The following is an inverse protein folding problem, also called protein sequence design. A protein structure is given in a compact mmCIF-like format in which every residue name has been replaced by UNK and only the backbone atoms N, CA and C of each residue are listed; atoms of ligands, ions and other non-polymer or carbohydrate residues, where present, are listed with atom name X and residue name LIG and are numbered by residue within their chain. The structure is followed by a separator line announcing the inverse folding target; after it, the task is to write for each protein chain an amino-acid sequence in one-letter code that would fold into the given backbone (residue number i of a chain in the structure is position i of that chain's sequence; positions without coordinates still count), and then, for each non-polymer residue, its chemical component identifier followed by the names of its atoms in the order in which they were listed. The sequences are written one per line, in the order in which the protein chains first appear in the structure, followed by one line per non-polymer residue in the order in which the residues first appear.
data_IF_182232521933
#
_entry.id   IF_182232521933
#
_cell.length_a   1.000
_cell.length_b   1.000
_cell.length_c   1.000
_cell.angle_alpha   90.00
_cell.angle_beta   90.00
_cell.angle_gamma   90.00
#
_symmetry.space_group_name_H-M   'P 1'
#
loop_
_entity.id
_entity.type
_entity.pdbx_description
1 polymer ?
#
# COMPACT_ATOMS: atom_id res chain seq x y z
N UNK A 1 17.13 4.14 -9.34
CA UNK A 1 16.16 6.12 -9.59
C UNK A 1 16.22 7.19 -9.53
N UNK A 2 16.16 7.82 -9.76
CA UNK A 2 16.23 9.37 -9.23
C UNK A 2 14.60 9.62 -8.88
N UNK A 3 14.91 11.22 -8.70
CA UNK A 3 13.12 11.58 -8.12
C UNK A 3 12.45 12.48 -9.23
N UNK A 4 13.67 12.68 -10.27
CA UNK A 4 13.40 13.84 -11.32
C UNK A 4 12.47 13.37 -12.83
N UNK A 5 11.94 13.81 -13.38
CA UNK A 5 11.27 13.95 -14.69
C UNK A 5 11.32 12.79 -15.09
N UNK A 6 13.49 12.38 -15.55
CA UNK A 6 13.15 11.22 -16.09
C UNK A 6 13.39 9.46 -15.51
N UNK A 7 14.05 9.78 -14.35
CA UNK A 7 13.77 8.76 -13.13
C UNK A 7 12.44 8.20 -12.71
N UNK A 8 10.95 9.18 -12.82
CA UNK A 8 9.86 8.80 -12.76
C UNK A 8 9.78 8.44 -13.93
N UNK A 9 9.69 8.65 -15.19
CA UNK A 9 9.03 7.82 -16.47
C UNK A 9 10.08 6.88 -16.68
N UNK A 10 11.18 6.84 -16.22
CA UNK A 10 11.71 5.17 -16.57
C UNK A 10 11.14 4.54 -15.56
N UNK A 11 11.07 4.50 -14.14
CA UNK A 11 10.24 3.71 -12.85
C UNK A 11 9.18 3.37 -13.69
N UNK A 12 7.90 4.22 -14.20
CA UNK A 12 6.83 3.77 -14.80
C UNK A 12 6.69 3.17 -15.91
N UNK A 13 7.70 2.84 -16.69
CA UNK A 13 7.78 1.58 -17.49
C UNK A 13 8.36 0.62 -17.38
N UNK A 14 9.37 0.80 -16.10
CA UNK A 14 9.48 -0.62 -15.39
C UNK A 14 8.54 -1.31 -15.02
N UNK A 15 7.50 -0.19 -14.12
CA UNK A 15 6.41 -0.85 -13.31
C UNK A 15 5.38 -1.54 -14.54
N UNK A 16 5.35 -1.15 -15.33
CA UNK A 16 4.45 -1.38 -16.67
C UNK A 16 5.26 -2.55 -17.33
N UNK A 17 6.37 -3.10 -17.46
CA UNK A 17 7.09 -3.95 -18.10
C UNK A 17 6.65 -5.30 -17.07
N UNK A 18 7.19 -5.01 -15.62
CA UNK A 18 6.88 -6.01 -14.29
C UNK A 18 5.47 -6.50 -14.41
N UNK A 19 4.44 -5.67 -14.48
CA UNK A 19 3.14 -6.30 -14.13
C UNK A 19 2.78 -6.39 -12.96
N UNK A 20 1.90 -6.24 -12.53
CA UNK A 20 1.42 -6.17 -10.61
C UNK A 20 1.19 -7.82 -11.15
N UNK A 21 1.00 -8.80 -11.51
CA UNK A 21 0.53 -10.29 -11.24
C UNK A 21 2.46 -10.80 -11.14
N UNK A 22 3.14 -10.28 -11.86
CA UNK A 22 4.55 -10.98 -11.53
C UNK A 22 5.14 -9.83 -10.36
N UNK A 23 4.58 -8.78 -9.80
CA UNK A 23 4.87 -8.64 -8.73
C UNK A 23 4.27 -9.17 -7.22
N UNK A 24 3.15 -9.50 -7.44
CA UNK A 24 2.61 -10.14 -6.67
C UNK A 24 3.57 -11.55 -6.40
N UNK A 25 3.46 -12.05 -7.49
CA UNK A 25 4.38 -13.33 -7.42
C UNK A 25 5.71 -13.41 -6.59
N UNK A 26 6.64 -11.70 -7.39
CA UNK A 26 8.02 -12.00 -5.88
C UNK A 26 7.86 -11.87 -4.83
N UNK A 27 6.41 -10.87 -4.55
CA UNK A 27 5.94 -11.11 -2.53
C UNK A 27 5.41 -12.25 -2.55
N UNK A 28 4.85 -13.24 -3.19
CA UNK A 28 4.69 -14.48 -3.01
C UNK A 28 6.05 -15.60 -2.39
N UNK A 29 7.20 -15.41 -3.23
CA UNK A 29 8.35 -15.72 -3.25
C UNK A 29 9.01 -15.50 -2.01
N UNK A 30 8.87 -14.30 -1.73
CA UNK A 30 9.73 -13.45 -0.71
C UNK A 30 9.00 -13.71 0.55
N UNK A 31 7.81 -14.19 0.40
CA UNK A 31 7.08 -14.55 1.54
C UNK A 31 7.45 -16.19 2.26
N UNK A 32 7.31 -17.32 1.30
CA UNK A 32 8.14 -18.50 1.36
C UNK A 32 9.23 -18.55 1.82
N UNK A 33 10.32 -17.45 1.52
CA UNK A 33 11.31 -17.46 2.19
C UNK A 33 11.88 -17.41 3.35
N UNK A 34 10.76 -16.19 3.71
CA UNK A 34 10.90 -15.55 5.32
C UNK A 34 9.68 -16.10 6.43
N UNK A 35 8.77 -16.93 5.62
CA UNK A 35 8.12 -17.71 6.42
C UNK A 35 8.46 -18.93 7.80
N UNK A 36 9.73 -19.36 7.60
CA UNK A 36 10.16 -20.36 8.37
C UNK A 36 10.78 -19.67 9.10
N UNK A 37 11.26 -18.19 9.79
CA UNK A 37 11.14 -17.08 10.46
C UNK A 37 10.19 -16.53 11.46
N UNK A 38 9.24 -16.78 10.55
CA UNK A 38 8.43 -16.51 12.11
C UNK A 38 6.82 -15.79 10.83
N UNK A 39 5.96 -15.12 11.16
CA UNK A 39 4.90 -14.82 10.75
C UNK A 39 5.21 -13.74 9.70
N UNK A 40 4.44 -13.50 8.32
CA UNK A 40 4.96 -12.08 7.36
C UNK A 40 4.05 -11.47 7.29
N UNK A 41 4.31 -9.96 7.06
CA UNK A 41 3.05 -8.81 6.79
C UNK A 41 3.57 -8.28 5.38
N UNK A 42 3.34 -7.62 4.77
CA UNK A 42 3.51 -6.54 3.53
C UNK A 42 3.08 -5.08 3.69
N UNK A 43 4.09 -4.26 3.21
CA UNK A 43 3.69 -2.81 3.38
C UNK A 43 4.44 -2.49 2.28
N UNK A 44 3.32 -2.03 1.40
CA UNK A 44 3.49 -1.30 -0.05
C UNK A 44 3.32 0.45 -0.20
N UNK A 45 4.16 1.12 -0.81
CA UNK A 45 4.36 2.49 -1.36
C UNK A 45 3.70 2.96 -2.76
N UNK A 46 2.38 3.82 -3.18
CA UNK A 46 2.19 4.23 -4.51
C UNK A 46 1.80 3.13 -5.20
N UNK A 47 2.72 2.97 -6.14
CA UNK A 47 2.15 1.57 -7.12
C UNK A 47 2.40 0.01 -6.21
N UNK A 48 3.41 0.20 -5.15
CA UNK A 48 4.01 -1.01 -3.95
C UNK A 48 2.69 -0.97 -3.23
N UNK A 49 1.93 0.34 -2.74
CA UNK A 49 0.53 0.34 -1.86
C UNK A 49 -0.52 -0.87 -2.63
N UNK A 50 -0.61 -0.63 -3.82
CA UNK A 50 -1.45 -1.88 -4.64
C UNK A 50 -1.35 -2.85 -4.80
N UNK A 51 0.17 -3.48 -5.05
CA UNK A 51 0.64 -4.35 -5.03
C UNK A 51 0.02 -5.11 -3.31
N UNK A 52 0.90 -4.34 -2.43
CA UNK A 52 0.32 -4.63 -0.94
C UNK A 52 -1.10 -5.27 -0.58
N UNK A 53 -1.98 -4.30 -1.20
CA UNK A 53 -3.39 -4.78 -1.46
C UNK A 53 -3.89 -6.11 -1.86
N UNK A 54 -3.40 -6.85 -3.12
CA UNK A 54 -3.33 -7.75 -3.73
C UNK A 54 -2.82 -9.02 -3.13
N UNK A 55 -1.40 -8.51 -2.19
CA UNK A 55 -0.79 -9.77 -1.61
C UNK A 55 -1.97 -10.10 -0.33
N UNK A 56 -2.24 -8.77 0.03
CA UNK A 56 -3.42 -9.19 1.09
C UNK A 56 -4.34 -10.33 0.82
N UNK A 57 -5.18 -9.63 -0.73
CA UNK A 57 -6.23 -10.34 -1.00
C UNK A 57 -5.73 -11.81 -1.60
N UNK A 58 -4.93 -11.83 -2.06
CA UNK A 58 -4.24 -13.13 -2.61
C UNK A 58 -3.38 -14.46 -1.69
N UNK A 59 -2.69 -13.24 -1.33
CA UNK A 59 -1.67 -14.12 -0.12
C UNK A 59 -2.49 -14.48 1.38
N UNK A 60 -3.59 -14.31 1.87
CA UNK A 60 -3.78 -13.95 2.56
C UNK A 60 -2.98 -13.69 3.57
N UNK A 61 -2.10 -12.22 3.81
CA UNK A 61 -1.41 -11.92 4.50
C UNK A 61 -1.18 -10.16 5.04
N UNK A 62 -1.31 -9.94 6.63
CA UNK A 62 -1.18 -8.83 7.06
C UNK A 62 -0.93 -8.32 6.15
N UNK A 63 -1.18 -7.09 5.69
CA UNK A 63 -0.86 -5.79 4.97
C UNK A 63 -1.13 -4.40 5.19
N UNK A 64 -0.07 -3.25 4.77
CA UNK A 64 -0.16 -1.98 5.01
C UNK A 64 -0.14 -1.46 3.54
N UNK A 65 -1.33 -0.60 3.06
CA UNK A 65 -0.66 -0.05 1.66
C UNK A 65 -1.04 1.94 2.21
N UNK A 66 -0.06 2.23 1.52
CA UNK A 66 0.16 3.57 1.22
C UNK A 66 -0.15 4.50 0.53
N UNK A 67 -1.37 5.15 -0.11
CA UNK A 67 -1.98 5.72 -1.20
C UNK A 67 -1.65 4.59 -2.29
N UNK A 68 -2.03 3.34 -2.57
CA UNK A 68 -2.36 2.49 -3.60
C UNK A 68 -3.55 3.13 -4.13
N UNK A 69 -3.16 3.91 -5.39
CA UNK A 69 -3.91 4.60 -6.46
C UNK A 69 -4.81 3.16 -7.39
N UNK A 70 -4.44 2.21 -7.72
CA UNK A 70 -4.79 1.24 -8.54
C UNK A 70 -5.90 0.29 -7.87
N UNK A 71 -6.22 0.67 -6.90
CA UNK A 71 -7.07 -1.13 -5.80
C UNK A 71 -8.45 -0.74 -6.22
N UNK A 72 -9.26 -0.13 -6.90
CA UNK A 72 -10.89 -0.19 -6.96
C UNK A 72 -11.47 -1.25 -7.63
N UNK A 73 -10.86 -1.29 -9.14
CA UNK A 73 -10.71 -2.33 -9.81
C UNK A 73 -10.62 -4.08 -8.91
N UNK A 74 -10.27 -4.38 -8.05
CA UNK A 74 -9.78 -5.50 -7.08
C UNK A 74 -10.02 -5.58 -5.78
N UNK A 75 -11.64 -4.38 -5.82
CA UNK A 75 -11.83 -4.54 -4.17
C UNK A 75 -13.32 -5.42 -3.66
N UNK A 76 -13.16 -6.76 -5.59
CA UNK A 76 -14.16 -7.65 -5.20
C UNK A 76 -13.35 -8.69 -4.67
N UNK A 77 -11.70 -8.34 -5.01
CA UNK A 77 -10.96 -9.84 -4.07
C UNK A 77 -10.70 -9.43 -2.48
N UNK A 78 -10.94 -10.53 -2.04
CA UNK A 78 -10.99 -10.45 -0.27
C UNK A 78 -9.99 -11.22 0.83
N UNK A 79 -9.67 -10.89 1.95
CA UNK A 79 -9.15 -12.04 2.50
C UNK A 79 -9.77 -11.29 4.12
N UNK A 80 -9.46 -12.31 4.68
CA UNK A 80 -9.83 -12.27 6.39
C UNK A 80 -8.37 -11.91 6.99
N UNK A 81 -7.40 -11.81 6.25
CA UNK A 81 -5.81 -11.01 6.91
C UNK A 81 -6.08 -9.71 7.11
N UNK A 82 -5.87 -9.14 8.54
CA UNK A 82 -5.64 -7.74 8.63
C UNK A 82 -5.13 -6.97 7.63
N UNK A 83 -5.91 -5.62 7.63
CA UNK A 83 -5.81 -5.07 6.30
C UNK A 83 -5.60 -3.47 6.85
N UNK A 84 -4.50 -2.76 6.80
CA UNK A 84 -4.51 -1.33 6.68
C UNK A 84 -4.29 -0.45 5.69
N UNK A 85 -5.16 0.89 5.15
CA UNK A 85 -4.71 1.75 4.80
C UNK A 85 -4.65 2.82 4.67
N UNK A 86 -3.73 3.58 4.36
CA UNK A 86 -3.13 5.30 4.28
C UNK A 86 -3.67 5.82 3.07
N UNK A 87 -4.84 7.03 2.92
CA UNK A 87 -4.96 8.05 2.18
C UNK A 87 -4.54 9.22 2.21
N UNK A 88 -4.41 9.91 1.32
CA UNK A 88 -4.33 11.56 1.50
C UNK A 88 -5.32 12.11 1.45
N UNK A 89 -6.14 12.62 1.99
CA UNK A 89 -7.38 13.97 1.61
C UNK A 89 -6.72 14.93 0.05
N UNK A 90 -5.77 14.96 -0.05
CA UNK A 90 -5.07 16.22 -1.33
C UNK A 90 -4.70 15.01 -2.46
N UNK A 91 -4.74 13.82 -2.50
CA UNK A 91 -4.24 12.93 -3.41
C UNK A 91 -5.50 13.30 -4.34
N UNK A 92 -4.53 13.77 -5.38
CA UNK A 92 -5.56 13.58 -6.74
C UNK A 92 -5.50 12.42 -7.42
N UNK A 93 -4.46 11.36 -7.48
CA UNK A 93 -4.77 10.37 -7.85
C UNK A 93 -5.61 9.05 -7.47
N UNK A 94 -6.54 9.33 -6.12
CA UNK A 94 -7.30 8.71 -5.08
C UNK A 94 -8.60 9.33 -4.67
N UNK A 95 -9.56 10.28 -5.46
CA UNK A 95 -10.46 10.89 -5.44
C UNK A 95 -11.40 10.33 -4.32
N UNK A 96 -12.62 11.07 -3.44
CA UNK A 96 -13.05 10.64 -1.85
C UNK A 96 -13.97 9.32 -2.69
N UNK A 97 -14.32 9.41 -3.96
CA UNK A 97 -15.01 8.52 -4.33
C UNK A 97 -14.23 7.12 -4.28
N UNK A 98 -13.34 6.82 -4.86
CA UNK A 98 -12.31 5.58 -4.34
C UNK A 98 -12.32 5.25 -2.95
N UNK A 99 -12.18 6.18 -2.22
CA UNK A 99 -11.73 5.93 -0.56
C UNK A 99 -12.92 5.71 0.00
N UNK A 100 -14.61 6.16 -0.62
CA UNK A 100 -15.88 5.83 -0.03
C UNK A 100 -16.53 4.30 -0.32
N UNK A 101 -15.41 3.86 -1.56
CA UNK A 101 -15.80 2.41 -2.73
C UNK A 101 -14.76 1.97 -1.44
N UNK A 102 -13.83 1.91 -1.16
CA UNK A 102 -12.79 0.82 -0.35
C UNK A 102 -13.63 0.96 1.11
N UNK A 103 -14.24 1.50 1.49
CA UNK A 103 -15.08 2.07 2.83
C UNK A 103 -16.12 0.72 2.66
N UNK A 104 -16.76 1.28 2.10
CA UNK A 104 -17.67 0.46 1.29
C UNK A 104 -17.74 -1.63 1.36
N UNK A 105 -16.45 -1.41 0.91
CA UNK A 105 -16.09 -2.86 0.17
C UNK A 105 -15.16 -3.66 1.63
N UNK A 106 -14.60 -2.70 1.76
CA UNK A 106 -13.38 -3.81 3.35
C UNK A 106 -14.58 -2.65 4.58
N UNK A 107 -15.30 -3.26 5.42
CA UNK A 107 -15.89 -2.70 6.42
C UNK A 107 -14.64 -2.96 7.57
N UNK A 108 -14.21 -4.10 7.56
CA UNK A 108 -12.97 -4.67 8.86
C UNK A 108 -11.80 -3.78 8.23
N UNK A 109 -11.39 -3.22 7.39
CA UNK A 109 -10.05 -2.80 7.06
C UNK A 109 -10.07 -1.22 7.66
N UNK A 110 -8.73 -0.67 8.70
CA UNK A 110 -8.56 0.05 9.17
C UNK A 110 -8.12 0.99 7.79
N UNK A 111 -8.74 2.41 7.61
CA UNK A 111 -8.63 3.25 6.75
C UNK A 111 -8.38 4.08 7.29
N UNK A 112 -7.23 4.98 7.36
CA UNK A 112 -6.48 6.59 7.84
C UNK A 112 -6.75 7.35 6.84
N UNK A 113 -7.60 7.89 6.77
CA UNK A 113 -7.75 9.54 5.81
C UNK A 113 -6.44 10.77 6.74
N UNK A 114 -5.58 11.29 5.80
CA UNK A 114 -4.80 12.32 6.11
C UNK A 114 -4.42 13.50 5.90
N UNK A 115 -4.41 14.66 5.91
CA UNK A 115 -4.46 16.32 5.60
C UNK A 115 -2.68 15.73 4.47
N UNK A 116 -3.12 15.33 3.84
CA UNK A 116 -1.39 15.09 2.82
C UNK A 116 -1.98 14.96 1.47
N UNK A 117 -1.03 15.11 0.49
CA UNK A 117 -0.98 14.64 -1.03
C UNK A 117 -0.62 13.11 -1.34
N UNK A 118 -0.52 12.89 -2.73
CA UNK A 118 0.43 11.60 -3.16
C UNK A 118 1.47 11.37 -2.70
N UNK A 119 1.87 10.33 -1.93
CA UNK A 119 3.10 10.23 -1.62
C UNK A 119 3.74 11.04 -0.51
N UNK A 120 2.82 11.32 0.49
CA UNK A 120 3.20 11.70 1.59
C UNK A 120 4.18 11.12 3.18
N UNK A 121 4.35 10.19 2.56
CA UNK A 121 5.48 9.49 3.50
C UNK A 121 6.78 9.40 2.48
N UNK A 122 7.14 10.45 1.37
CA UNK A 122 8.71 9.81 0.56
C UNK A 122 8.97 11.32 0.77
N UNK A 123 10.16 11.62 1.28
CA UNK A 123 10.83 12.43 2.11
C UNK A 123 11.97 13.34 0.87
N UNK A 124 11.66 12.68 -0.21
CA UNK A 124 12.42 13.49 -1.60
C UNK A 124 11.43 13.77 -2.63
N UNK A 125 9.82 13.50 -1.91
CA UNK A 125 9.07 14.36 -2.95
C UNK A 125 8.07 16.07 -2.17
N UNK A 126 7.39 16.67 -3.22
CA UNK A 126 6.72 17.41 -3.09
C UNK A 126 5.85 18.09 -1.74
N UNK A 127 4.90 16.52 -2.01
CA UNK A 127 4.19 15.96 -0.97
C UNK A 127 4.82 15.47 0.38
N UNK A 128 5.44 15.47 0.76
CA UNK A 128 5.99 14.89 1.85
C UNK A 128 5.96 15.75 3.44
N UNK A 129 5.10 15.04 3.48
CA UNK A 129 4.79 15.86 5.07
C UNK A 129 5.28 14.91 6.64
N UNK A 130 6.62 15.17 7.44
CA UNK A 130 7.20 14.78 8.28
C UNK A 130 6.22 14.38 9.07
N UNK A 131 5.06 15.29 9.43
CA UNK A 131 4.07 14.88 10.76
C UNK A 131 3.45 13.58 10.70
N UNK A 132 2.63 13.84 9.59
CA UNK A 132 1.82 12.79 8.76
C UNK A 132 2.07 11.23 8.37
N UNK A 133 4.06 11.32 7.93
CA UNK A 133 4.74 10.31 8.06
C UNK A 133 5.08 9.17 9.13
N UNK A 134 5.40 10.00 10.22
CA UNK A 134 5.42 9.60 11.32
C UNK A 134 4.63 9.47 11.99
N UNK A 135 3.01 10.24 11.83
CA UNK A 135 1.78 9.06 12.97
C UNK A 135 1.46 7.70 12.16
N UNK A 136 1.70 8.48 10.59
CA UNK A 136 0.89 7.07 9.95
C UNK A 136 1.73 5.58 10.50
N UNK A 137 3.29 5.90 10.29
CA UNK A 137 4.67 4.73 10.99
C UNK A 137 4.22 4.17 12.15
N UNK A 138 3.67 5.22 13.25
CA UNK A 138 3.46 4.67 14.28
C UNK A 138 2.38 3.30 14.13
N UNK A 139 1.43 3.97 13.42
CA UNK A 139 0.06 3.45 13.73
C UNK A 139 0.49 2.12 12.68
N UNK A 140 1.50 2.01 11.56
CA UNK A 140 1.69 0.61 10.81
C UNK A 140 2.13 -0.10 11.74
N UNK A 141 3.83 0.11 12.89
CA UNK A 141 3.92 -0.50 13.47
C UNK A 141 3.54 -1.00 14.20
N UNK A 142 2.53 -0.24 15.44
CA UNK A 142 1.35 -0.70 16.16
C UNK A 142 -0.13 -2.08 15.32
N UNK A 143 0.06 -1.76 14.20
CA UNK A 143 -0.82 -2.47 13.70
C UNK A 143 -0.05 -4.10 13.46
N UNK A 144 1.24 -3.86 12.76
CA UNK A 144 1.71 -5.20 13.06
C UNK A 144 2.86 -6.00 14.22
N UNK A 145 2.93 -5.17 15.41
CA UNK A 145 2.97 -5.92 16.68
C UNK A 145 1.40 -6.62 17.21
N UNK A 146 0.27 -6.55 16.37
CA UNK A 146 -0.50 -6.87 16.55
C UNK A 146 -1.46 -8.40 15.75
N UNK A 147 -1.25 -8.35 14.14
CA UNK A 147 -1.45 -8.80 13.19
C UNK A 147 -0.21 -9.94 13.37
N UNK A 148 0.97 -10.06 13.33
CA UNK A 148 1.88 -10.51 13.12
C UNK A 148 2.65 -12.06 14.31
N UNK A 149 1.35 -11.61 15.27
CA UNK A 149 1.61 -12.31 16.69
C UNK A 149 1.41 -13.83 16.31
#
# INVERSE_FOLDING_TARGET
LGYDAAGIAYGREMVEKLGIERAVADVEATKRLLQPEGNVGVVGYCWGGTVAYLSWARLRIPAVSYYGARTVPFLHERSNAPLMLHFGEQDASIPAEAIAAHREALPDAKIHLWPAGHGFNCDQRADYNATVATQALQRTLAFFETALK
#
